data_IF_187848776969
#
_entry.id   IF_187848776969
#
_cell.length_a   1.000
_cell.length_b   1.000
_cell.length_c   1.000
_cell.angle_alpha   90.00
_cell.angle_beta   90.00
_cell.angle_gamma   90.00
#
_symmetry.space_group_name_H-M   'P 1'
#
loop_
_entity.id
_entity.type
_entity.pdbx_description
1 polymer ?
#
# COMPACT_ATOMS: atom_id res chain seq x y z
N UNK A 1 -7.12 -8.11 3.00
CA UNK A 1 -6.78 -8.43 1.73
C UNK A 1 -5.34 -7.45 1.88
N UNK A 2 -5.24 -6.35 2.44
CA UNK A 2 -3.86 -5.80 2.51
C UNK A 2 -2.30 -6.54 2.90
N UNK A 3 -1.44 -6.45 1.64
CA UNK A 3 0.10 -6.98 1.85
C UNK A 3 0.77 -6.77 4.03
N UNK A 4 0.01 -5.95 4.33
CA UNK A 4 0.46 -5.44 6.01
C UNK A 4 -0.36 -6.67 6.64
N UNK A 5 -1.34 -7.38 6.18
CA UNK A 5 -2.24 -8.88 7.21
C UNK A 5 -1.02 -9.58 6.82
N UNK A 6 0.12 -9.74 6.12
CA UNK A 6 1.46 -10.19 5.73
C UNK A 6 2.74 -9.77 6.81
N UNK A 7 2.82 -9.01 6.98
CA UNK A 7 3.82 -8.05 7.45
C UNK A 7 4.26 -7.40 6.35
N UNK A 8 4.00 -7.48 5.14
CA UNK A 8 5.00 -6.71 3.85
C UNK A 8 4.24 -5.43 3.72
N UNK A 9 4.79 -4.02 3.39
CA UNK A 9 4.47 -3.28 3.77
C UNK A 9 4.87 -2.66 2.01
N UNK A 10 5.29 -3.64 0.74
CA UNK A 10 5.10 -3.13 -0.73
C UNK A 10 4.27 -4.18 -0.90
N UNK A 11 4.03 -3.91 -2.43
CA UNK A 11 3.04 -4.81 -3.16
C UNK A 11 3.63 -6.25 -3.54
N UNK A 12 2.94 -7.40 -3.27
CA UNK A 12 3.40 -9.08 -3.03
C UNK A 12 3.30 -9.15 -4.37
N UNK A 13 4.50 -10.28 -4.65
CA UNK A 13 3.75 -11.05 -6.04
C UNK A 13 4.07 -12.20 -5.77
N UNK A 14 3.45 -13.08 -6.19
CA UNK A 14 3.48 -14.41 -6.06
C UNK A 14 3.20 -15.18 -7.75
N UNK A 15 3.59 -16.03 -8.23
CA UNK A 15 3.43 -16.64 -9.77
C UNK A 15 2.91 -15.33 -10.16
N UNK A 16 1.83 -15.54 -11.26
CA UNK A 16 1.26 -14.40 -11.83
C UNK A 16 0.20 -13.28 -11.04
N UNK A 17 0.19 -13.53 -10.06
CA UNK A 17 -0.45 -12.47 -9.25
C UNK A 17 0.33 -11.48 -8.97
N UNK A 18 -0.57 -10.32 -8.57
CA UNK A 18 0.00 -8.90 -7.71
C UNK A 18 -0.51 -8.52 -6.83
N UNK A 19 -0.53 -8.66 -5.50
CA UNK A 19 -1.21 -7.94 -4.42
C UNK A 19 -0.80 -6.18 -4.40
N UNK A 20 -1.54 -5.49 -4.86
CA UNK A 20 -0.97 -3.83 -4.61
C UNK A 20 -1.76 -3.48 -3.87
N UNK A 21 -2.66 -3.74 -3.06
CA UNK A 21 -3.61 -3.07 -1.65
C UNK A 21 -2.34 -3.06 -0.35
N UNK A 22 -1.92 -2.21 -0.61
CA UNK A 22 -0.40 -1.60 0.34
C UNK A 22 -1.29 -1.21 1.81
N UNK A 23 -2.82 -1.51 2.01
CA UNK A 23 -3.66 -0.82 3.55
C UNK A 23 -4.20 0.56 3.43
N UNK A 24 -3.81 1.25 2.15
CA UNK A 24 -4.00 2.70 1.66
C UNK A 24 -5.21 3.82 2.09
N UNK A 25 -6.21 2.35 2.56
CA UNK A 25 -7.82 3.51 3.22
C UNK A 25 -7.10 3.74 4.63
N UNK A 26 -5.96 2.56 5.66
CA UNK A 26 -5.94 2.96 6.82
C UNK A 26 -4.19 3.48 6.63
N UNK A 27 -3.85 2.55 8.02
CA UNK A 27 -2.89 3.00 8.23
C UNK A 27 -1.36 2.90 7.39
N UNK A 28 -1.65 2.28 5.94
CA UNK A 28 -0.59 2.10 5.22
C UNK A 28 -0.51 2.93 4.24
N UNK A 29 0.03 2.85 3.32
CA UNK A 29 0.88 3.56 1.95
C UNK A 29 -0.12 3.59 0.70
N UNK A 30 -0.17 4.44 0.19
CA UNK A 30 -0.85 4.75 -1.33
C UNK A 30 0.69 3.96 -2.08
N UNK A 31 0.15 2.82 -2.89
CA UNK A 31 1.35 2.23 -3.98
C UNK A 31 0.80 2.55 -5.41
N UNK A 32 1.81 2.85 -6.06
CA UNK A 32 1.37 2.69 -7.87
C UNK A 32 3.16 1.50 -8.48
N UNK A 33 2.45 0.93 -9.46
CA UNK A 33 3.34 0.04 -9.89
C UNK A 33 3.19 0.34 -11.58
N UNK A 34 4.46 0.26 -12.19
CA UNK A 34 4.18 0.70 -13.22
C UNK A 34 4.18 -0.89 -14.01
N UNK A 35 3.23 -1.40 -14.95
CA UNK A 35 3.14 -2.98 -15.52
C UNK A 35 4.00 -3.20 -16.57
N UNK A 36 4.49 -2.48 -17.03
CA UNK A 36 5.68 -3.46 -17.75
C UNK A 36 6.97 -3.61 -17.23
N UNK A 37 7.33 -3.06 -16.15
CA UNK A 37 9.08 -2.32 -15.71
C UNK A 37 8.61 -2.67 -14.35
N UNK A 38 7.42 -3.46 -13.59
CA UNK A 38 6.90 -3.87 -12.35
C UNK A 38 7.84 -2.59 -11.55
N UNK A 39 8.26 -1.34 -11.83
CA UNK A 39 8.96 -0.29 -10.79
C UNK A 39 7.77 0.17 -10.04
N UNK A 40 7.91 0.54 -8.60
CA UNK A 40 6.86 0.53 -7.54
C UNK A 40 7.10 1.77 -6.96
N UNK A 41 6.57 2.64 -6.86
CA UNK A 41 6.23 4.12 -6.05
C UNK A 41 5.70 3.99 -5.15
N UNK A 42 5.92 4.11 -3.65
CA UNK A 42 5.33 4.47 -2.53
C UNK A 42 4.69 5.89 -2.08
N UNK A 43 4.37 6.05 -1.31
CA UNK A 43 3.89 7.41 -0.51
C UNK A 43 4.40 7.24 0.97
N UNK A 44 4.48 7.87 1.68
CA UNK A 44 4.57 7.87 3.06
C UNK A 44 3.52 7.28 3.62
N UNK A 45 3.66 7.16 5.13
CA UNK A 45 2.29 6.46 5.66
C UNK A 45 1.17 7.88 5.87
N UNK A 46 -0.03 7.06 5.07
CA UNK A 46 -1.08 8.14 4.92
C UNK A 46 -1.25 8.70 6.08
N UNK A 47 -1.43 8.59 7.38
CA UNK A 47 -1.76 9.09 8.70
C UNK A 47 -0.84 10.02 9.04
N UNK A 48 0.62 9.91 8.56
CA UNK A 48 1.36 11.27 8.48
C UNK A 48 1.55 11.94 7.52
N UNK A 49 0.85 11.98 5.95
CA UNK A 49 0.58 12.91 5.44
C UNK A 49 -0.64 13.35 5.10
N UNK A 50 -1.42 12.99 6.19
CA UNK A 50 -3.14 13.41 6.09
C UNK A 50 -3.37 13.11 8.05
N UNK A 51 -2.95 13.41 8.64
CA UNK A 51 -3.16 13.25 10.25
C UNK A 51 -4.30 14.06 10.42
N UNK A 52 -4.95 14.67 10.08
CA UNK A 52 -6.49 15.03 10.09
C UNK A 52 -7.39 14.46 9.91
N UNK A 53 -7.54 13.46 8.75
CA UNK A 53 -8.41 13.21 7.75
C UNK A 53 -8.99 11.86 8.81
N UNK A 54 -10.48 12.37 8.70
CA UNK A 54 -11.34 10.60 9.51
C UNK A 54 -11.38 10.05 8.81
N UNK A 55 -11.43 8.87 9.55
CA UNK A 55 -11.84 7.48 9.29
C UNK A 55 -10.47 6.26 8.51
N UNK A 56 -9.24 7.14 8.39
CA UNK A 56 -8.16 6.54 7.99
C UNK A 56 -7.23 5.80 9.16
N UNK A 57 -8.05 6.57 10.28
CA UNK A 57 -6.81 5.98 11.67
C UNK A 57 -7.15 5.62 12.75
N UNK A 58 -8.86 4.46 12.44
CA UNK A 58 -8.48 3.47 13.34
C UNK A 58 -8.06 2.37 12.98
#
# INVERSE_FOLDING_TARGET
>A
TPTTNFNIEKPMNAANIWNVDTGAAFKGKLSAMDIDSKKVWQSDNLPSLYPNEMGRNK
#
